data_IF_569291269155
#
_entry.id   IF_569291269155
#
_cell.length_a   1.000
_cell.length_b   1.000
_cell.length_c   1.000
_cell.angle_alpha   90.00
_cell.angle_beta   90.00
_cell.angle_gamma   90.00
#
_symmetry.space_group_name_H-M   'P 1'
#
loop_
_entity.id
_entity.type
_entity.pdbx_description
1 polymer ?
#
# COMPACT_ATOMS: atom_id res chain seq x y z
N UNK A 1 -44.66 28.60 -25.55
CA UNK A 1 -44.22 27.48 -25.57
C UNK A 1 -42.71 27.63 -25.55
N UNK A 2 -42.17 28.48 -25.04
CA UNK A 2 -40.98 28.34 -23.55
C UNK A 2 -40.47 26.80 -23.66
N UNK A 3 -39.35 27.11 -23.81
CA UNK A 3 -37.95 27.10 -22.61
C UNK A 3 -37.46 26.32 -22.08
N UNK A 4 -36.34 25.95 -22.05
CA UNK A 4 -35.78 24.79 -21.42
C UNK A 4 -34.32 24.24 -21.97
N UNK A 5 -33.36 25.09 -21.38
CA UNK A 5 -32.16 24.51 -20.97
C UNK A 5 -31.53 23.40 -20.42
N UNK A 6 -30.34 22.89 -20.71
CA UNK A 6 -29.86 21.99 -19.65
C UNK A 6 -30.05 21.47 -18.45
N UNK A 7 -29.74 19.96 -17.91
CA UNK A 7 -28.80 19.24 -16.94
C UNK A 7 -28.08 18.03 -17.33
N UNK A 8 -27.26 17.27 -17.40
CA UNK A 8 -26.08 16.80 -16.53
C UNK A 8 -26.90 16.48 -15.02
N UNK A 9 -27.20 15.35 -15.11
CA UNK A 9 -26.72 14.63 -13.65
C UNK A 9 -27.02 13.45 -13.58
N UNK A 10 -26.23 13.00 -12.84
CA UNK A 10 -26.25 11.64 -12.08
C UNK A 10 -26.05 9.99 -12.52
N UNK A 11 -24.74 9.86 -12.90
CA UNK A 11 -23.95 8.51 -11.80
C UNK A 11 -25.10 7.77 -10.81
N UNK A 12 -25.41 6.89 -11.40
CA UNK A 12 -25.76 5.51 -10.55
C UNK A 12 -26.34 4.12 -11.36
N UNK A 13 -25.08 3.48 -11.49
CA UNK A 13 -24.75 2.52 -10.44
C UNK A 13 -23.06 1.89 -11.08
N UNK A 14 -21.92 2.09 -10.77
CA UNK A 14 -20.73 1.59 -10.51
C UNK A 14 -20.90 0.97 -9.39
N UNK A 15 -21.43 -0.59 -9.17
CA UNK A 15 -21.09 -1.34 -7.65
C UNK A 15 -19.97 -2.53 -8.55
N UNK A 16 -19.21 -2.97 -8.48
CA UNK A 16 -18.24 -3.48 -7.99
C UNK A 16 -16.69 -3.30 -8.21
N UNK A 17 -15.80 -2.29 -7.60
CA UNK A 17 -15.06 -2.32 -7.24
C UNK A 17 -13.77 -3.84 -6.59
N UNK A 18 -13.22 -4.07 -7.89
CA UNK A 18 -12.70 -5.27 -7.30
C UNK A 18 -11.41 -4.77 -8.36
N UNK A 19 -10.30 -4.13 -7.79
CA UNK A 19 -9.18 -3.90 -8.44
C UNK A 19 -8.05 -4.43 -8.38
N UNK A 20 -7.96 -6.25 -8.61
CA UNK A 20 -6.76 -6.67 -8.74
C UNK A 20 -7.22 -8.55 -9.52
N UNK A 21 -6.71 -8.86 -10.66
CA UNK A 21 -7.02 -9.89 -11.57
C UNK A 21 -7.32 -11.32 -10.75
N UNK A 22 -8.18 -11.88 -11.32
CA UNK A 22 -8.62 -13.36 -10.99
C UNK A 22 -7.85 -14.08 -11.46
N UNK A 23 -7.10 -15.35 -10.47
CA UNK A 23 -6.17 -16.15 -11.05
C UNK A 23 -6.94 -17.28 -11.06
N UNK A 24 -6.01 -18.06 -12.59
CA UNK A 24 -6.65 -19.30 -12.59
C UNK A 24 -5.00 -19.92 -12.28
N UNK A 25 -6.13 -21.36 -12.05
CA UNK A 25 -4.89 -22.33 -11.42
C UNK A 25 -4.35 -23.41 -11.56
N UNK A 26 -3.61 -23.49 -12.88
CA UNK A 26 -3.08 -24.52 -13.45
C UNK A 26 -1.40 -24.39 -14.40
N UNK A 27 -0.41 -23.20 -13.93
CA UNK A 27 0.97 -23.04 -14.47
C UNK A 27 1.82 -23.40 -13.08
N UNK A 28 2.90 -23.98 -13.23
CA UNK A 28 3.80 -23.90 -12.76
C UNK A 28 4.75 -22.99 -13.58
N UNK A 29 5.49 -22.53 -12.44
CA UNK A 29 6.89 -21.85 -12.44
C UNK A 29 7.31 -20.98 -13.70
N UNK A 30 6.46 -20.22 -14.39
CA UNK A 30 7.07 -19.61 -15.46
C UNK A 30 6.87 -17.97 -14.97
N UNK A 31 8.23 -17.44 -14.85
CA UNK A 31 7.87 -16.19 -14.72
C UNK A 31 6.62 -14.94 -15.92
N UNK A 32 5.36 -15.20 -15.53
CA UNK A 32 4.36 -14.57 -16.46
C UNK A 32 4.60 -13.05 -16.18
N UNK A 33 5.35 -12.35 -16.24
CA UNK A 33 5.08 -10.69 -16.26
C UNK A 33 3.56 -10.70 -17.45
N UNK A 34 2.52 -10.66 -16.74
CA UNK A 34 1.25 -10.89 -17.57
C UNK A 34 1.53 -9.88 -18.84
N UNK A 35 1.83 -10.46 -20.09
CA UNK A 35 1.32 -9.85 -21.40
C UNK A 35 -0.15 -9.46 -21.37
N UNK A 36 -0.70 -8.30 -20.53
CA UNK A 36 -2.10 -7.69 -20.77
C UNK A 36 -1.79 -6.84 -22.10
N UNK A 37 -2.70 -7.52 -23.08
CA UNK A 37 -3.08 -6.43 -24.36
C UNK A 37 -3.37 -5.09 -23.76
N UNK A 38 -2.50 -4.22 -24.05
CA UNK A 38 -2.16 -2.98 -23.52
C UNK A 38 -3.28 -2.20 -23.93
N UNK A 39 -4.56 -2.09 -23.94
CA UNK A 39 -5.68 -0.85 -23.22
C UNK A 39 -4.73 0.11 -22.43
N UNK A 40 -3.97 0.91 -23.52
CA UNK A 40 -3.39 2.00 -22.74
C UNK A 40 -4.59 3.12 -21.84
N UNK A 41 -4.37 2.46 -20.68
CA UNK A 41 -5.27 3.16 -19.13
C UNK A 41 -3.75 3.71 -18.96
N UNK A 42 -3.40 4.80 -18.66
CA UNK A 42 -2.51 5.77 -18.16
C UNK A 42 -2.11 5.52 -17.05
N UNK A 43 -1.06 4.46 -16.41
CA UNK A 43 -0.99 4.21 -15.43
C UNK A 43 -1.02 4.96 -14.43
N UNK A 44 -2.36 5.13 -13.44
CA UNK A 44 -2.04 6.59 -12.30
C UNK A 44 -1.05 6.23 -11.55
N UNK A 45 -0.38 7.44 -11.45
CA UNK A 45 0.59 7.83 -9.90
C UNK A 45 0.20 6.60 -9.08
N UNK A 46 -0.47 6.74 -8.05
CA UNK A 46 -0.90 5.71 -7.11
C UNK A 46 -0.89 4.29 -7.67
N UNK A 47 -1.18 3.55 -8.89
CA UNK A 47 -1.15 2.53 -9.06
C UNK A 47 0.22 1.61 -9.69
N UNK A 48 0.62 2.63 -9.98
CA UNK A 48 2.65 2.43 -10.29
C UNK A 48 3.29 2.02 -8.34
N UNK A 49 2.93 2.93 -7.78
CA UNK A 49 3.32 2.69 -5.96
C UNK A 49 2.62 1.51 -5.98
N UNK A 50 1.38 1.02 -5.88
CA UNK A 50 1.11 -0.20 -5.19
C UNK A 50 1.36 -0.97 -5.98
N UNK A 51 1.79 -1.10 -7.17
CA UNK A 51 2.70 -2.47 -7.77
C UNK A 51 4.01 -2.10 -7.08
N UNK A 52 4.77 -1.32 -7.17
CA UNK A 52 6.13 -1.19 -6.39
C UNK A 52 5.76 -1.94 -5.28
N UNK A 53 4.79 -1.90 -4.19
CA UNK A 53 4.44 -2.03 -2.64
C UNK A 53 4.22 -4.01 -2.79
N UNK A 54 3.34 -4.03 -3.78
CA UNK A 54 3.13 -5.80 -4.37
C UNK A 54 4.31 -6.60 -4.39
N UNK A 55 4.90 -6.23 -5.00
CA UNK A 55 6.51 -6.41 -5.72
C UNK A 55 7.20 -7.00 -4.54
N UNK A 56 7.13 -5.53 -3.26
CA UNK A 56 8.22 -5.53 -2.49
C UNK A 56 7.74 -6.55 -1.59
N UNK A 57 6.27 -6.05 -1.01
CA UNK A 57 5.66 -7.47 -0.28
C UNK A 57 5.81 -9.06 -0.63
N UNK A 58 5.62 -8.98 -2.11
CA UNK A 58 5.96 -10.49 -2.12
C UNK A 58 7.51 -10.98 -2.28
N UNK A 59 8.49 -10.38 -2.22
CA UNK A 59 10.00 -10.56 -1.66
C UNK A 59 9.88 -10.93 -0.58
N UNK A 60 9.25 -10.35 0.47
CA UNK A 60 9.42 -10.42 1.76
C UNK A 60 8.96 -11.50 1.77
N UNK A 61 7.11 -11.63 1.62
CA UNK A 61 6.20 -12.96 1.79
C UNK A 61 7.12 -14.18 1.73
N UNK A 62 7.89 -14.15 0.45
CA UNK A 62 8.23 -15.42 -0.36
C UNK A 62 9.46 -15.81 0.70
N UNK A 63 10.12 -14.86 1.33
CA UNK A 63 11.85 -15.07 2.01
C UNK A 63 10.97 -15.66 3.29
N UNK A 64 10.29 -15.01 4.18
CA UNK A 64 9.54 -16.03 5.49
C UNK A 64 9.20 -17.09 4.92
N UNK A 65 8.33 -17.51 4.07
CA UNK A 65 7.70 -19.02 3.37
C UNK A 65 8.50 -19.92 3.33
N UNK A 66 9.80 -19.44 2.70
CA UNK A 66 10.81 -20.58 2.94
C UNK A 66 11.67 -20.61 4.21
N UNK A 67 11.64 -20.12 4.36
CA UNK A 67 12.23 -20.47 6.09
C UNK A 67 11.28 -20.90 7.10
N UNK A 68 10.13 -21.26 6.96
CA UNK A 68 9.23 -21.57 7.36
C UNK A 68 8.43 -22.70 6.72
N UNK A 69 8.73 -23.08 5.56
CA UNK A 69 8.48 -24.04 4.87
C UNK A 69 7.31 -24.16 4.59
N UNK A 70 6.08 -22.85 4.43
CA UNK A 70 4.60 -22.37 3.66
C UNK A 70 5.05 -21.84 2.66
N UNK A 71 3.62 -21.99 1.79
CA UNK A 71 3.08 -21.13 0.72
C UNK A 71 2.25 -20.43 0.96
N UNK A 72 2.18 -18.78 0.54
CA UNK A 72 1.64 -17.77 0.43
C UNK A 72 0.74 -18.04 -0.87
N UNK A 73 -0.42 -17.69 -1.06
CA UNK A 73 -1.63 -17.90 -1.93
C UNK A 73 -1.33 -16.16 -2.33
N UNK A 74 -1.56 -16.06 -3.98
CA UNK A 74 -1.49 -14.53 -4.48
C UNK A 74 -2.87 -13.32 -3.69
N UNK A 75 -3.84 -14.26 -3.25
CA UNK A 75 -4.76 -13.84 -2.28
C UNK A 75 -4.31 -12.64 -1.33
N UNK A 76 -3.59 -13.56 -0.20
CA UNK A 76 -3.26 -13.34 0.61
C UNK A 76 -1.99 -12.26 0.72
N UNK A 77 -1.16 -12.25 -0.58
CA UNK A 77 -0.21 -11.46 -0.97
C UNK A 77 -0.71 -9.59 -1.32
N UNK A 78 -2.06 -10.27 -1.71
CA UNK A 78 -2.89 -9.03 -2.42
C UNK A 78 -4.07 -8.35 -1.34
N UNK A 79 -4.31 -8.96 -0.71
CA UNK A 79 -4.97 -8.72 0.71
C UNK A 79 -3.29 -7.92 1.72
N UNK A 80 -2.46 -8.71 1.79
CA UNK A 80 -1.17 -7.71 2.47
C UNK A 80 -0.75 -6.56 2.07
N UNK A 81 -1.06 -6.41 0.74
CA UNK A 81 -0.58 -5.18 0.00
C UNK A 81 -1.23 -3.77 0.48
N UNK A 82 -3.13 -4.61 0.28
CA UNK A 82 -3.88 -3.22 0.93
C UNK A 82 -3.82 -3.03 2.16
N UNK A 83 -3.87 -3.88 2.84
CA UNK A 83 -3.08 -3.37 4.51
C UNK A 83 -1.99 -2.69 4.99
N UNK A 84 -1.11 -3.22 4.12
CA UNK A 84 0.03 -2.00 4.33
C UNK A 84 -0.50 -0.64 3.67
N UNK A 85 -0.88 -0.60 2.50
CA UNK A 85 -1.03 0.40 1.60
C UNK A 85 -2.04 1.18 2.70
N UNK A 86 -2.83 1.13 3.20
CA UNK A 86 -3.93 1.83 4.27
C UNK A 86 -3.12 2.14 5.34
N UNK A 87 -2.13 1.18 5.91
CA UNK A 87 -1.05 1.74 7.13
C UNK A 87 -0.21 2.94 6.55
N UNK A 88 0.56 2.80 5.21
CA UNK A 88 1.22 3.91 4.65
C UNK A 88 0.28 5.25 4.58
N UNK A 89 -0.69 5.24 4.60
CA UNK A 89 -1.57 6.39 4.30
C UNK A 89 -1.96 7.08 6.11
N UNK A 90 -2.44 6.24 6.75
CA UNK A 90 -2.57 6.90 8.19
C UNK A 90 -1.16 6.92 8.62
N UNK A 91 -0.20 6.14 8.63
CA UNK A 91 1.02 6.78 9.59
C UNK A 91 1.51 7.93 8.75
N UNK A 92 1.36 8.10 7.66
CA UNK A 92 2.00 9.53 7.09
C UNK A 92 1.13 10.61 7.74
N UNK A 93 -0.04 10.20 7.73
CA UNK A 93 -1.46 11.37 8.13
C UNK A 93 -0.77 11.57 9.65
N UNK A 94 -0.81 10.57 10.42
CA UNK A 94 0.00 10.91 12.02
C UNK A 94 1.44 11.71 11.76
N UNK A 95 2.09 11.24 11.00
CA UNK A 95 2.98 11.50 10.85
C UNK A 95 3.86 13.08 10.81
N UNK A 96 3.21 13.61 9.79
CA UNK A 96 2.13 14.93 9.51
C UNK A 96 1.60 16.20 10.63
N UNK A 97 1.17 15.07 11.66
CA UNK A 97 0.40 15.39 12.36
C UNK A 97 1.26 15.58 13.92
N UNK A 98 1.99 14.70 14.01
CA UNK A 98 2.54 14.74 15.34
C UNK A 98 3.88 16.28 14.89
N UNK A 99 4.42 16.24 13.86
CA UNK A 99 5.08 17.82 13.30
C UNK A 99 4.11 18.66 13.58
N UNK A 100 3.19 18.73 12.82
CA UNK A 100 2.56 19.69 13.08
C UNK A 100 1.93 20.79 14.82
N UNK A 101 2.18 19.61 15.54
CA UNK A 101 1.82 19.72 16.66
C UNK A 101 2.67 20.15 17.75
N UNK A 102 3.64 20.00 17.20
CA UNK A 102 5.01 20.77 17.89
C UNK A 102 5.74 22.01 16.75
N UNK A 103 4.78 22.25 15.92
CA UNK A 103 5.06 23.76 15.22
C UNK A 103 6.19 23.36 14.33
N UNK A 104 6.31 22.17 13.51
CA UNK A 104 7.11 22.02 12.87
C UNK A 104 6.61 21.81 11.51
N UNK A 105 6.80 22.22 10.73
CA UNK A 105 6.32 21.70 8.79
C UNK A 105 7.19 20.71 8.57
N UNK A 106 8.62 20.30 9.21
CA UNK A 106 9.59 19.03 8.89
C UNK A 106 9.28 18.03 9.76
N UNK A 107 9.16 16.75 9.34
CA UNK A 107 8.94 15.44 10.00
C UNK A 107 10.62 14.59 11.08
N UNK A 108 10.78 14.86 11.92
CA UNK A 108 11.74 14.41 12.36
C UNK A 108 11.60 12.95 13.04
N UNK A 109 12.64 12.65 13.89
CA UNK A 109 12.92 10.76 14.24
C UNK A 109 11.57 10.94 15.66
N UNK A 110 11.66 12.08 16.22
CA UNK A 110 10.63 11.93 17.53
C UNK A 110 9.46 11.62 16.98
N UNK A 111 8.99 11.79 15.99
CA UNK A 111 7.50 12.20 15.10
C UNK A 111 7.18 10.49 15.21
N UNK A 112 8.40 9.75 13.99
CA UNK A 112 8.14 8.31 14.27
C UNK A 112 8.53 7.35 15.69
N UNK A 113 8.95 8.01 16.49
CA UNK A 113 9.04 7.59 17.49
C UNK A 113 7.81 7.53 18.54
N UNK A 114 6.77 8.91 18.34
CA UNK A 114 5.56 8.55 18.88
C UNK A 114 4.75 8.27 17.87
N UNK A 115 4.73 7.64 16.48
CA UNK A 115 3.59 6.58 15.84
C UNK A 115 3.51 5.07 16.72
N UNK A 116 5.08 4.72 16.72
CA UNK A 116 5.16 3.78 17.75
C UNK A 116 4.84 3.34 18.89
N UNK A 117 4.27 4.75 19.52
CA UNK A 117 4.28 4.88 21.16
C UNK A 117 3.82 3.71 22.09
N UNK A 118 2.63 2.73 21.21
CA UNK A 118 1.81 1.64 22.04
C UNK A 118 2.33 0.27 22.34
N UNK A 119 3.34 0.70 21.22
CA UNK A 119 4.51 -0.84 21.33
C UNK A 119 5.57 -0.64 21.92
N UNK A 120 5.85 -1.02 23.29
CA UNK A 120 7.33 -0.76 23.41
C UNK A 120 8.43 -1.75 23.00
N UNK A 121 8.12 -3.07 22.59
CA UNK A 121 8.91 -3.30 22.06
C UNK A 121 9.04 -3.34 20.37
N UNK A 122 8.12 -2.53 19.60
CA UNK A 122 8.29 -1.84 18.25
C UNK A 122 9.06 -0.69 18.68
N UNK A 123 9.15 0.19 19.39
CA UNK A 123 9.61 1.42 19.78
C UNK A 123 11.26 0.94 20.41
N UNK A 124 11.89 0.17 21.14
CA UNK A 124 13.03 -0.16 21.25
C UNK A 124 13.80 -0.39 19.70
N UNK A 125 13.29 -1.03 19.04
CA UNK A 125 13.59 -1.62 17.29
C UNK A 125 13.83 -0.22 16.90
N UNK A 126 13.60 0.24 17.01
CA UNK A 126 13.30 1.51 15.88
C UNK A 126 14.86 2.72 16.81
N UNK A 127 14.29 2.85 18.00
CA UNK A 127 15.36 3.20 19.24
C UNK A 127 16.82 2.62 18.75
N UNK A 128 16.69 1.43 18.37
CA UNK A 128 18.44 0.63 18.32
C UNK A 128 18.85 1.28 16.89
N UNK A 129 17.35 0.74 15.95
CA UNK A 129 18.02 1.41 14.46
C UNK A 129 18.12 2.89 14.32
N UNK A 130 17.89 3.71 15.35
CA UNK A 130 18.05 4.95 15.10
C UNK A 130 19.60 5.29 15.59
N UNK A 131 20.06 4.29 16.44
CA UNK A 131 21.16 5.02 17.00
C UNK A 131 22.27 4.25 15.92
N UNK A 132 22.14 3.28 15.21
CA UNK A 132 23.19 2.76 13.92
C UNK A 132 22.82 4.03 12.88
N UNK A 133 22.16 4.48 12.50
CA UNK A 133 21.59 5.44 11.41
C UNK A 133 22.88 6.61 11.89
N UNK A 134 22.86 7.06 13.38
CA UNK A 134 23.49 8.38 14.14
C UNK A 134 24.83 7.98 14.26
N UNK A 135 25.53 6.62 13.42
CA UNK A 135 27.19 6.67 13.45
C UNK A 135 28.00 6.58 12.51
#
# INVERSE_FOLDING_TARGET
>A
MADGDAEDKADHLNSSTTPFPFFDHTAHKKLIIPTFHTTLHSNTHPQRLKSSLWYSIGSIVDAIALDQDLNATPQFIGSLTELVWSQILTSGADLENFAKHAGRDTIDTKDVLLLVRRNEQLKEVLENALKEIKK
#
